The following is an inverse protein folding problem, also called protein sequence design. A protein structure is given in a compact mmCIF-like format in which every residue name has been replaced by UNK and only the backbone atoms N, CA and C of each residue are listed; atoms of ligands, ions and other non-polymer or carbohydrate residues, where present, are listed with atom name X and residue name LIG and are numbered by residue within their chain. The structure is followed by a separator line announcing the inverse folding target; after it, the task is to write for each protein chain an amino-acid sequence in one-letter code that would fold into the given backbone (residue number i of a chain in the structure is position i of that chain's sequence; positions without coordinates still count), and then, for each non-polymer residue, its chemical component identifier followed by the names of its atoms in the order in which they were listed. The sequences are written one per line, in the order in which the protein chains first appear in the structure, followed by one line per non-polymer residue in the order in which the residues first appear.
data_IF_437464649591
#
_entry.id   IF_437464649591
#
_cell.length_a   1.000
_cell.length_b   1.000
_cell.length_c   1.000
_cell.angle_alpha   90.00
_cell.angle_beta   90.00
_cell.angle_gamma   90.00
#
_symmetry.space_group_name_H-M   'P 1'
#
loop_
_entity.id
_entity.type
_entity.pdbx_description
1 polymer ?
#
# COMPACT_ATOMS: atom_id res chain seq x y z
N UNK A 1 38.23 3.46 41.33
CA UNK A 1 38.08 3.02 40.04
C UNK A 1 36.61 1.80 40.49
N UNK A 2 35.42 2.38 40.17
CA UNK A 2 34.00 2.22 40.73
C UNK A 2 33.21 1.34 39.45
N UNK A 3 33.23 -0.27 39.46
CA UNK A 3 32.38 -0.48 38.77
C UNK A 3 30.88 0.03 39.08
N UNK A 4 30.46 0.90 37.39
CA UNK A 4 29.59 0.43 36.61
C UNK A 4 29.08 -0.49 36.07
N UNK A 5 28.51 -1.49 37.03
CA UNK A 5 27.80 -2.59 36.21
C UNK A 5 26.33 -2.26 35.62
N UNK A 6 26.62 -1.62 34.39
CA UNK A 6 25.13 -1.47 33.49
C UNK A 6 24.49 -2.83 33.39
N UNK A 7 23.51 -3.10 34.08
CA UNK A 7 21.87 -4.05 34.32
C UNK A 7 21.62 -3.59 32.89
N UNK A 8 22.14 -4.65 32.02
CA UNK A 8 21.66 -4.92 30.57
C UNK A 8 20.33 -5.46 30.57
N UNK A 9 19.13 -6.13 31.08
CA UNK A 9 18.31 -6.88 31.25
C UNK A 9 18.23 -7.42 30.07
N UNK A 10 18.61 -9.00 29.79
CA UNK A 10 17.88 -9.31 28.25
C UNK A 10 16.55 -9.81 28.48
N UNK A 11 16.05 -9.76 27.13
CA UNK A 11 14.26 -9.71 26.92
C UNK A 11 14.78 -11.00 25.93
N UNK A 12 14.12 -12.12 26.00
CA UNK A 12 14.03 -13.37 24.88
C UNK A 12 12.87 -13.01 23.87
N UNK A 13 11.80 -12.57 24.42
CA UNK A 13 10.86 -12.34 23.68
C UNK A 13 9.68 -10.95 23.47
N UNK A 14 9.60 -10.58 22.64
CA UNK A 14 9.56 -8.39 22.61
C UNK A 14 8.27 -8.67 21.99
N UNK A 15 7.22 -7.83 22.37
CA UNK A 15 5.62 -7.51 21.79
C UNK A 15 6.19 -5.98 21.58
N UNK A 16 6.12 -5.61 20.65
CA UNK A 16 5.87 -4.32 20.54
C UNK A 16 4.49 -3.37 20.02
N UNK A 17 3.96 -2.47 21.00
CA UNK A 17 2.92 -2.07 20.23
C UNK A 17 2.82 -0.92 19.41
N UNK A 18 2.92 -0.90 17.89
CA UNK A 18 2.66 0.04 17.02
C UNK A 18 2.94 1.41 17.65
N UNK A 19 1.68 1.70 18.45
CA UNK A 19 1.86 3.29 18.77
C UNK A 19 3.29 3.52 20.00
N UNK A 20 3.63 2.42 20.34
CA UNK A 20 4.88 2.90 20.97
C UNK A 20 6.16 2.61 20.22
N UNK A 21 6.29 1.75 19.54
CA UNK A 21 7.05 1.53 17.92
C UNK A 21 7.68 3.10 17.29
N UNK A 22 6.57 3.80 17.19
CA UNK A 22 6.20 4.79 16.25
C UNK A 22 6.91 5.87 16.87
N UNK A 23 6.93 5.94 18.36
CA UNK A 23 8.14 7.13 19.11
C UNK A 23 9.50 7.06 18.17
N UNK A 24 10.30 6.09 18.03
CA UNK A 24 11.54 6.53 17.44
C UNK A 24 10.82 6.38 15.97
N UNK A 25 11.52 7.05 14.88
CA UNK A 25 11.71 7.52 13.52
C UNK A 25 12.09 6.33 12.79
N UNK A 26 11.49 5.64 11.84
CA UNK A 26 12.04 4.09 11.59
C UNK A 26 13.35 4.38 11.08
N UNK A 27 13.88 5.56 10.77
CA UNK A 27 15.60 5.42 9.59
C UNK A 27 16.31 5.38 10.78
N UNK A 28 16.25 5.77 12.49
CA UNK A 28 16.65 5.53 13.40
C UNK A 28 16.58 3.91 14.36
N UNK A 29 15.36 3.02 14.13
CA UNK A 29 15.29 2.03 14.82
C UNK A 29 15.54 1.12 13.50
N UNK A 30 15.58 1.34 12.18
CA UNK A 30 16.29 0.40 11.24
C UNK A 30 18.50 0.49 11.46
N UNK A 31 18.26 1.88 11.52
CA UNK A 31 20.05 2.08 11.66
C UNK A 31 20.48 1.28 12.87
N UNK A 32 20.34 1.82 13.85
CA UNK A 32 20.48 1.44 14.99
C UNK A 32 20.17 0.04 16.32
N UNK A 33 19.25 -0.78 14.93
CA UNK A 33 18.12 -1.53 15.42
C UNK A 33 17.69 -1.51 17.00
N UNK A 34 16.83 -1.05 17.32
CA UNK A 34 16.65 -0.57 18.39
C UNK A 34 14.89 0.10 17.67
N UNK A 35 13.68 -0.38 18.97
CA UNK A 35 12.52 -0.84 19.34
C UNK A 35 12.08 0.04 20.36
N UNK A 36 11.41 1.39 20.50
CA UNK A 36 10.66 1.26 21.80
C UNK A 36 9.42 -0.20 21.92
N UNK A 37 9.84 -0.51 22.88
CA UNK A 37 8.54 -1.74 23.67
C UNK A 37 7.61 -1.41 24.71
N UNK A 38 7.89 -0.06 25.22
CA UNK A 38 6.34 0.33 26.30
C UNK A 38 7.00 1.81 26.55
N UNK A 39 5.63 2.54 27.46
CA UNK A 39 5.57 3.47 27.93
C UNK A 39 4.93 3.39 29.46
N UNK A 40 6.17 3.98 30.34
CA UNK A 40 5.45 4.36 31.94
C UNK A 40 5.67 5.52 31.84
N UNK A 41 4.29 6.43 32.07
CA UNK A 41 4.80 7.83 31.84
C UNK A 41 5.29 8.47 31.12
N UNK A 42 6.19 9.20 31.63
CA UNK A 42 7.61 9.97 30.66
C UNK A 42 8.52 9.26 30.33
N UNK A 43 8.82 7.45 30.88
CA UNK A 43 9.56 6.84 30.93
C UNK A 43 9.42 6.12 29.23
N UNK A 44 10.27 6.00 28.50
CA UNK A 44 9.98 5.25 27.28
C UNK A 44 11.10 4.19 27.13
N UNK A 45 10.90 3.07 27.15
CA UNK A 45 11.38 1.74 27.32
C UNK A 45 12.07 1.25 25.86
N UNK A 46 13.43 1.34 24.82
CA UNK A 46 13.88 0.30 23.80
C UNK A 46 14.75 -0.56 24.15
N UNK A 47 13.95 -1.37 22.89
CA UNK A 47 15.02 -2.74 23.00
C UNK A 47 16.15 -2.44 21.69
N UNK A 48 17.27 -2.55 22.11
CA UNK A 48 18.23 -2.61 21.31
C UNK A 48 18.95 -3.88 20.89
N UNK A 49 19.56 -4.16 20.03
CA UNK A 49 21.04 -5.08 19.40
C UNK A 49 22.05 -4.98 20.39
N UNK A 50 22.28 -3.59 20.24
CA UNK A 50 23.78 -3.08 20.75
C UNK A 50 23.85 -1.71 21.33
N UNK A 51 22.98 -2.04 23.33
CA UNK A 51 22.85 -0.83 23.93
C UNK A 51 24.09 -0.37 24.17
N UNK A 52 25.23 -1.05 24.09
CA UNK A 52 27.22 -0.71 24.55
C UNK A 52 27.31 0.33 23.53
N UNK A 53 26.86 0.85 22.18
CA UNK A 53 26.90 1.57 21.02
C UNK A 53 26.39 2.95 21.85
N UNK A 54 27.14 3.91 22.28
CA UNK A 54 27.29 4.63 23.02
C UNK A 54 26.59 6.10 21.97
N UNK A 55 27.07 6.04 20.75
CA UNK A 55 26.84 6.65 19.31
C UNK A 55 25.22 6.72 19.36
N UNK A 56 24.76 5.37 19.11
CA UNK A 56 23.06 4.58 18.89
C UNK A 56 22.57 4.97 20.11
N UNK A 57 23.11 5.03 21.07
CA UNK A 57 21.82 5.38 22.49
C UNK A 57 21.72 6.84 22.40
N UNK A 58 22.70 8.16 22.56
CA UNK A 58 22.30 9.37 22.45
C UNK A 58 21.73 9.64 21.16
N UNK A 59 21.84 8.64 19.90
CA UNK A 59 20.44 9.29 18.78
C UNK A 59 19.34 8.87 19.25
N UNK A 60 19.28 7.55 19.72
CA UNK A 60 17.69 7.74 20.20
C UNK A 60 17.28 8.47 21.22
N UNK A 61 18.26 8.85 22.64
CA UNK A 61 18.04 9.28 23.83
C UNK A 61 17.17 10.57 23.20
N UNK A 62 18.29 11.50 22.24
CA UNK A 62 17.94 12.84 21.41
C UNK A 62 16.39 12.93 20.87
N UNK A 63 16.30 11.21 20.48
CA UNK A 63 14.60 11.47 19.85
C UNK A 63 13.40 11.21 20.75
N UNK A 64 13.90 10.58 21.62
CA UNK A 64 12.41 10.36 22.34
C UNK A 64 12.50 10.42 24.05
N UNK A 65 13.65 11.35 24.53
CA UNK A 65 13.48 12.38 25.38
C UNK A 65 14.57 11.41 26.80
N UNK A 66 15.17 12.32 27.32
CA UNK A 66 15.96 11.88 29.03
C UNK A 66 15.66 10.96 29.24
N UNK A 67 14.30 10.48 29.57
CA UNK A 67 13.58 9.63 30.38
C UNK A 67 13.98 8.16 29.70
N UNK A 68 14.44 7.96 28.63
CA UNK A 68 14.38 6.45 27.73
C UNK A 68 15.53 5.95 28.00
N UNK A 69 14.71 4.27 28.92
CA UNK A 69 15.35 3.62 29.45
C UNK A 69 15.87 2.37 28.15
N UNK A 70 17.16 2.06 28.02
CA UNK A 70 17.57 0.99 27.59
C UNK A 70 17.76 -0.90 27.43
N UNK A 71 17.33 -1.60 26.94
CA UNK A 71 17.37 -3.12 27.42
C UNK A 71 18.07 -3.39 25.97
N UNK A 72 18.54 -4.27 26.07
CA UNK A 72 19.15 -4.99 25.23
C UNK A 72 17.86 -6.65 24.65
N UNK A 73 18.03 -6.71 23.55
CA UNK A 73 17.19 -8.13 22.95
C UNK A 73 18.24 -9.07 21.64
N UNK A 74 17.37 -9.45 21.12
CA UNK A 74 17.80 -9.87 19.90
C UNK A 74 17.76 -9.15 18.73
N UNK A 75 18.86 -9.14 17.98
CA UNK A 75 18.81 -8.14 16.95
C UNK A 75 17.80 -8.91 15.92
N UNK A 76 17.71 -10.17 15.73
CA UNK A 76 16.98 -10.61 14.58
C UNK A 76 15.08 -10.49 14.79
N UNK A 77 14.71 -10.97 16.30
CA UNK A 77 13.74 -10.51 16.44
C UNK A 77 13.53 -9.13 16.19
N UNK A 78 14.26 -8.35 16.94
CA UNK A 78 14.63 -6.64 16.52
C UNK A 78 14.13 -6.21 15.21
N UNK A 79 14.69 -6.70 14.10
CA UNK A 79 14.52 -6.26 13.44
C UNK A 79 13.50 -7.13 11.86
N UNK A 80 12.96 -8.64 12.71
CA UNK A 80 11.48 -8.63 12.25
C UNK A 80 10.54 -7.68 12.29
N UNK A 81 10.40 -7.16 14.21
CA UNK A 81 9.54 -6.39 14.57
C UNK A 81 9.13 -5.16 13.92
N UNK A 82 10.65 -4.44 13.60
CA UNK A 82 10.91 -3.33 12.52
C UNK A 82 10.19 -3.60 10.94
N UNK A 83 10.63 -4.44 10.56
CA UNK A 83 9.90 -5.35 8.80
C UNK A 83 8.84 -5.56 8.97
N UNK A 84 8.48 -5.59 10.17
CA UNK A 84 6.61 -5.24 10.16
C UNK A 84 5.69 -4.07 10.47
N UNK A 85 6.47 -3.49 11.23
CA UNK A 85 5.65 -2.19 11.43
C UNK A 85 6.14 -0.99 10.65
N UNK A 86 7.26 -1.09 9.92
CA UNK A 86 7.96 -0.09 9.16
C UNK A 86 8.59 -1.27 7.77
N UNK A 87 7.68 -1.58 7.05
CA UNK A 87 7.95 -2.43 5.88
C UNK A 87 9.30 -1.51 5.04
N UNK A 88 10.41 -1.64 5.07
CA UNK A 88 11.39 -0.55 4.26
C UNK A 88 11.24 0.22 3.78
N UNK A 89 10.02 0.01 2.81
CA UNK A 89 9.49 1.03 1.67
C UNK A 89 8.91 1.86 2.16
N UNK A 90 8.27 2.39 3.27
CA UNK A 90 7.50 3.83 4.02
C UNK A 90 7.69 4.85 3.43
N UNK A 91 9.07 5.29 3.71
CA UNK A 91 9.11 6.91 3.86
C UNK A 91 10.24 6.94 2.88
N UNK A 92 11.13 6.22 1.84
CA UNK A 92 11.90 6.59 1.18
C UNK A 92 10.80 7.48 0.19
N UNK A 93 12.19 8.27 -0.56
CA UNK A 93 11.97 9.45 -1.68
C UNK A 93 11.41 8.57 -2.59
N UNK A 94 10.28 8.65 -3.37
CA UNK A 94 9.91 7.75 -4.11
C UNK A 94 10.13 8.44 -5.52
N UNK A 95 10.77 7.39 -6.37
CA UNK A 95 10.81 7.30 -7.96
C UNK A 95 9.79 7.27 -8.62
N UNK A 96 9.04 8.44 -8.74
CA UNK A 96 7.67 8.36 -9.87
C UNK A 96 8.38 8.10 -11.51
N UNK A 97 7.72 7.16 -12.00
CA UNK A 97 8.16 7.10 -13.60
C UNK A 97 6.41 7.99 -14.44
N UNK A 98 6.64 8.44 -15.39
CA UNK A 98 5.67 9.23 -15.77
C UNK A 98 6.05 8.68 -17.18
N UNK A 99 4.63 8.27 -17.89
CA UNK A 99 4.41 7.95 -19.41
C UNK A 99 2.83 8.57 -19.91
N UNK A 100 3.04 9.18 -21.10
CA UNK A 100 2.12 9.61 -22.25
C UNK A 100 2.34 9.49 -23.22
N UNK A 101 1.43 8.40 -23.99
CA UNK A 101 1.65 7.88 -25.62
C UNK A 101 1.14 9.11 -26.50
N UNK A 102 0.11 10.32 -26.30
CA UNK A 102 -0.54 10.99 -26.90
C UNK A 102 -0.54 12.42 -26.15
N UNK A 103 -0.41 13.81 -26.60
CA UNK A 103 -0.36 14.79 -26.46
C UNK A 103 -1.59 15.25 -26.28
N UNK A 104 -2.93 14.58 -26.70
CA UNK A 104 -4.38 15.26 -26.32
C UNK A 104 -4.48 14.68 -24.71
N UNK A 105 -4.89 16.42 -23.78
CA UNK A 105 -5.00 16.21 -22.75
C UNK A 105 -4.22 16.07 -21.78
N UNK A 106 -2.89 16.14 -22.12
CA UNK A 106 -1.33 16.75 -21.28
C UNK A 106 -1.59 17.47 -20.00
N UNK A 107 -1.95 18.98 -20.53
CA UNK A 107 -2.03 19.82 -19.34
C UNK A 107 -2.41 18.73 -18.56
N UNK A 108 -3.28 18.23 -18.25
CA UNK A 108 -4.72 17.93 -17.18
C UNK A 108 -4.14 17.22 -16.11
N UNK A 109 -3.47 15.87 -17.08
CA UNK A 109 -2.28 14.72 -16.57
C UNK A 109 -1.17 14.97 -15.99
N UNK A 110 -0.83 16.26 -17.02
CA UNK A 110 0.72 16.30 -15.96
C UNK A 110 0.44 17.39 -14.68
N UNK A 111 -0.53 17.76 -14.64
CA UNK A 111 -0.68 18.56 -13.30
C UNK A 111 -1.30 17.85 -12.44
N UNK A 112 -1.71 16.57 -12.68
CA UNK A 112 -2.28 15.52 -11.85
C UNK A 112 -1.25 15.00 -11.34
N UNK A 113 -0.24 14.60 -12.30
CA UNK A 113 1.01 13.54 -12.30
C UNK A 113 1.84 14.29 -10.75
N UNK A 114 2.27 15.77 -11.15
CA UNK A 114 2.96 16.75 -10.48
C UNK A 114 2.25 16.52 -9.08
N UNK A 115 1.20 16.58 -9.02
CA UNK A 115 0.09 16.84 -7.85
C UNK A 115 0.72 15.63 -7.45
N UNK A 116 0.07 14.17 -7.72
CA UNK A 116 0.85 12.74 -7.13
C UNK A 116 2.38 12.68 -6.69
N UNK A 117 3.42 13.55 -7.56
CA UNK A 117 4.86 13.13 -7.57
C UNK A 117 5.00 13.98 -5.67
N UNK A 118 4.33 15.65 -5.78
CA UNK A 118 4.49 16.32 -4.80
C UNK A 118 3.45 15.50 -3.35
N UNK A 119 2.60 15.16 -3.56
CA UNK A 119 2.04 14.31 -2.03
C UNK A 119 2.90 13.41 -1.59
N UNK A 120 3.42 12.69 -2.43
CA UNK A 120 4.10 11.52 -2.65
C UNK A 120 5.71 11.83 -1.97
N UNK A 121 6.45 13.54 -1.61
CA UNK A 121 7.14 13.32 -1.65
C UNK A 121 8.05 12.75 -3.12
N UNK A 122 8.08 12.75 -4.06
CA UNK A 122 8.70 11.80 -5.38
C UNK A 122 9.20 12.51 -6.02
N UNK A 123 10.88 11.99 -6.86
CA UNK A 123 11.34 12.35 -7.94
C UNK A 123 10.79 11.75 -8.87
N UNK A 124 10.01 12.52 -9.78
CA UNK A 124 9.38 12.62 -11.10
C UNK A 124 9.99 12.53 -12.53
N UNK A 125 10.08 11.33 -12.84
CA UNK A 125 10.89 10.78 -14.72
C UNK A 125 10.09 11.12 -15.63
N UNK A 126 10.02 11.32 -16.80
CA UNK A 126 9.30 11.67 -17.60
C UNK A 126 10.08 10.77 -18.48
N UNK A 127 9.23 9.69 -19.27
CA UNK A 127 9.19 9.14 -20.41
C UNK A 127 8.34 9.66 -21.47
N UNK A 128 9.54 10.49 -22.33
CA UNK A 128 8.46 10.73 -23.87
C UNK A 128 9.27 10.05 -24.80
N UNK A 129 8.22 8.61 -24.78
CA UNK A 129 8.33 8.13 -26.11
C UNK A 129 7.09 8.20 -27.22
N UNK A 130 7.20 9.22 -28.46
CA UNK A 130 6.42 8.70 -29.28
C UNK A 130 5.37 7.83 -29.84
N UNK A 131 4.52 7.31 -29.27
CA UNK A 131 4.04 6.05 -29.46
C UNK A 131 3.35 6.20 -31.15
N UNK A 132 4.28 5.67 -32.39
CA UNK A 132 4.18 5.31 -33.40
C UNK A 132 3.79 3.69 -33.80
N UNK A 133 4.38 2.64 -32.76
CA UNK A 133 3.97 1.27 -32.79
C UNK A 133 3.84 0.99 -31.08
N UNK A 134 3.22 0.36 -30.99
CA UNK A 134 2.60 -0.51 -29.58
C UNK A 134 3.70 -1.44 -28.86
N UNK A 135 4.46 -1.86 -29.29
CA UNK A 135 5.15 -3.24 -29.06
C UNK A 135 6.85 -2.36 -29.07
N UNK A 136 7.21 -0.90 -29.76
CA UNK A 136 8.17 -0.09 -29.73
C UNK A 136 8.04 0.59 -28.27
N UNK A 137 6.66 0.82 -27.58
CA UNK A 137 6.45 2.24 -26.73
C UNK A 137 6.73 0.84 -25.50
N UNK A 138 6.09 0.12 -25.15
CA UNK A 138 6.45 -1.30 -24.22
C UNK A 138 8.06 -1.45 -24.23
N UNK A 139 8.45 -1.84 -25.36
CA UNK A 139 9.90 -1.83 -24.90
C UNK A 139 10.35 -1.07 -24.00
N UNK A 140 10.34 0.38 -24.71
CA UNK A 140 11.07 1.46 -24.22
C UNK A 140 10.77 2.07 -22.52
N UNK A 141 9.10 1.79 -22.25
CA UNK A 141 8.63 1.57 -20.79
C UNK A 141 9.63 0.73 -20.32
N UNK A 142 9.45 -0.32 -20.57
CA UNK A 142 10.11 -1.44 -20.24
C UNK A 142 11.85 -1.03 -19.55
N UNK A 143 12.22 -0.65 -20.41
CA UNK A 143 13.67 -0.28 -20.77
C UNK A 143 13.48 0.94 -19.47
N UNK A 144 12.89 1.96 -19.46
CA UNK A 144 12.87 2.91 -18.79
C UNK A 144 12.82 2.58 -17.07
N UNK A 145 11.54 1.20 -16.87
CA UNK A 145 11.17 0.96 -15.68
C UNK A 145 12.52 0.24 -14.87
N UNK A 146 13.42 -0.61 -16.06
CA UNK A 146 14.18 -1.33 -15.59
C UNK A 146 15.61 -0.54 -15.15
N UNK A 147 16.10 0.82 -15.95
CA UNK A 147 16.65 1.55 -15.76
C UNK A 147 16.56 2.44 -14.51
N UNK A 148 15.50 2.90 -14.12
CA UNK A 148 14.97 3.58 -13.54
C UNK A 148 14.44 3.03 -11.78
N UNK A 149 14.25 2.00 -11.91
CA UNK A 149 13.60 1.24 -10.83
C UNK A 149 12.17 2.11 -10.11
N UNK A 150 11.38 2.56 -11.13
CA UNK A 150 10.70 3.18 -10.67
C UNK A 150 9.67 2.43 -9.30
N UNK A 151 9.39 3.26 -8.26
CA UNK A 151 8.02 2.63 -7.49
C UNK A 151 6.62 2.66 -7.90
N UNK A 152 6.25 3.56 -8.32
CA UNK A 152 5.27 3.90 -8.95
C UNK A 152 5.52 4.72 -10.61
N UNK A 153 4.67 3.82 -11.61
CA UNK A 153 4.36 3.92 -12.93
C UNK A 153 3.02 4.64 -13.02
N UNK A 154 3.20 6.04 -12.95
CA UNK A 154 1.84 6.42 -13.84
C UNK A 154 1.58 6.90 -15.34
N UNK A 155 0.65 6.58 -15.77
CA UNK A 155 0.07 6.21 -17.63
C UNK A 155 -1.18 7.25 -17.33
N UNK A 156 -1.43 7.43 -19.00
CA UNK A 156 -3.00 7.86 -18.95
C UNK A 156 -3.71 6.80 -20.05
N UNK A 157 -4.33 6.38 -19.89
CA UNK A 157 -5.44 5.15 -20.70
C UNK A 157 -6.26 6.24 -21.45
N UNK A 158 -6.29 6.23 -23.05
CA UNK A 158 -7.11 7.10 -23.82
C UNK A 158 -8.69 6.78 -23.91
N UNK A 159 -9.39 7.59 -24.06
CA UNK A 159 -10.97 7.50 -23.58
C UNK A 159 -11.29 6.50 -25.27
N UNK A 160 -10.67 6.54 -26.09
CA UNK A 160 -11.44 5.99 -27.40
C UNK A 160 -11.13 4.52 -27.49
N UNK A 161 -11.70 3.76 -28.91
CA UNK A 161 -11.23 2.40 -28.98
C UNK A 161 -9.75 1.87 -29.07
N UNK A 162 -9.58 2.69 -29.04
CA UNK A 162 -7.75 2.18 -28.54
C UNK A 162 -7.84 1.60 -27.27
N UNK A 163 -8.43 1.67 -26.34
CA UNK A 163 -8.30 0.39 -25.42
C UNK A 163 -8.35 -1.25 -26.33
N UNK A 164 -8.80 -1.11 -27.32
CA UNK A 164 -8.69 -2.33 -28.05
C UNK A 164 -7.10 -2.26 -28.92
N UNK A 165 -6.14 -1.54 -28.72
CA UNK A 165 -4.89 -1.82 -29.77
C UNK A 165 -4.02 -0.83 -28.26
N UNK A 166 -4.16 -0.33 -27.05
CA UNK A 166 -3.52 0.04 -26.11
C UNK A 166 -3.21 -0.78 -24.82
N UNK A 167 -4.54 -0.73 -24.38
CA UNK A 167 -4.81 -1.99 -23.54
C UNK A 167 -4.59 -3.00 -24.22
N UNK A 168 -4.13 -3.13 -25.07
CA UNK A 168 -3.19 -4.39 -25.78
C UNK A 168 -3.72 -5.11 -26.36
N UNK A 169 -2.80 -5.50 -27.53
CA UNK A 169 -3.41 -6.54 -28.18
C UNK A 169 -3.77 -7.92 -27.27
N UNK A 170 -4.73 -8.87 -27.42
CA UNK A 170 -4.27 -10.35 -26.74
C UNK A 170 -3.31 -10.58 -26.37
N UNK A 171 -1.87 -10.54 -27.06
CA UNK A 171 -0.42 -10.73 -26.97
C UNK A 171 0.14 -10.19 -26.10
N UNK A 172 -0.15 -8.54 -26.12
CA UNK A 172 0.66 -7.49 -25.55
C UNK A 172 0.29 -7.26 -23.98
N UNK A 173 -1.20 -7.42 -23.54
CA UNK A 173 -1.67 -7.78 -22.17
C UNK A 173 -1.03 -8.07 -20.66
N UNK A 174 -0.03 -9.50 -21.26
CA UNK A 174 0.60 -9.67 -20.28
C UNK A 174 1.58 -8.65 -19.73
N UNK A 175 2.21 -7.88 -20.54
CA UNK A 175 3.33 -7.25 -20.27
C UNK A 175 3.55 -6.06 -19.24
N UNK A 176 2.07 -5.47 -19.29
CA UNK A 176 2.39 -4.34 -18.34
C UNK A 176 1.99 -4.56 -16.87
N UNK A 177 1.02 -6.24 -16.86
CA UNK A 177 0.96 -6.78 -15.83
C UNK A 177 2.52 -7.45 -15.28
N UNK A 178 2.84 -7.73 -15.73
CA UNK A 178 4.82 -7.85 -15.93
C UNK A 178 5.19 -7.11 -15.10
N UNK A 179 5.33 -5.70 -15.04
CA UNK A 179 6.28 -5.07 -14.95
C UNK A 179 6.45 -5.26 -13.29
N UNK A 180 7.22 -4.41 -12.75
CA UNK A 180 7.66 -4.93 -11.01
C UNK A 180 7.28 -4.05 -10.57
N UNK A 181 6.56 -2.94 -10.83
CA UNK A 181 6.17 -1.56 -10.35
C UNK A 181 4.75 -1.94 -10.35
N UNK A 182 4.68 -0.90 -9.04
CA UNK A 182 3.34 -0.41 -8.72
C UNK A 182 2.45 0.78 -10.09
N UNK A 183 1.25 0.64 -10.45
CA UNK A 183 0.63 1.10 -11.83
C UNK A 183 -0.23 1.90 -11.19
N UNK A 184 -0.55 3.24 -11.88
CA UNK A 184 -1.21 4.07 -11.41
C UNK A 184 -1.82 4.15 -12.89
N UNK A 185 -3.06 3.85 -13.02
CA UNK A 185 -3.87 4.20 -14.32
C UNK A 185 -4.95 5.36 -14.45
N UNK A 186 -4.51 6.39 -15.08
CA UNK A 186 -5.29 7.64 -14.70
C UNK A 186 -6.54 7.40 -16.50
N UNK A 187 -7.64 7.59 -16.11
CA UNK A 187 -8.60 8.11 -17.30
C UNK A 187 -8.78 9.58 -17.15
N UNK A 188 -9.99 9.96 -16.27
CA UNK A 188 -10.28 10.98 -15.81
C UNK A 188 -8.99 11.62 -14.18
N UNK A 189 -8.50 12.08 -14.60
CA UNK A 189 -7.64 12.45 -13.25
C UNK A 189 -8.33 13.49 -12.24
N UNK A 190 -8.62 12.97 -10.96
CA UNK A 190 -9.56 13.26 -10.18
C UNK A 190 -8.42 14.29 -8.51
N UNK A 191 -8.40 15.36 -8.49
CA UNK A 191 -7.61 16.11 -7.61
C UNK A 191 -8.34 17.06 -7.03
N UNK A 192 -8.12 16.94 -5.50
CA UNK A 192 -7.59 16.91 -4.74
C UNK A 192 -8.08 15.58 -4.59
N UNK A 193 -7.15 14.28 -3.90
CA UNK A 193 -7.29 12.88 -3.65
C UNK A 193 -8.03 12.87 -1.79
N UNK A 194 -9.84 12.98 -2.27
CA UNK A 194 -10.20 13.18 -0.77
C UNK A 194 -11.07 11.84 -0.37
N UNK A 195 -11.34 10.90 -1.05
CA UNK A 195 -11.51 9.48 -0.87
C UNK A 195 -11.49 8.88 -2.01
N UNK A 196 -10.78 7.42 -1.12
CA UNK A 196 -9.93 6.34 -1.39
C UNK A 196 -10.87 5.42 -1.15
N UNK A 197 -11.26 4.38 -2.27
CA UNK A 197 -11.68 2.88 -2.41
C UNK A 197 -10.66 1.90 -2.29
N UNK A 198 -10.56 1.17 -1.16
CA UNK A 198 -9.56 0.16 -1.21
C UNK A 198 -10.27 -1.23 -1.23
N UNK A 199 -9.98 -1.81 -2.21
CA UNK A 199 -10.94 -2.88 -2.76
C UNK A 199 -9.73 -4.18 -2.20
N UNK A 200 -10.27 -5.09 -1.29
CA UNK A 200 -9.62 -6.34 -0.68
C UNK A 200 -10.11 -7.00 -1.23
N UNK A 201 -9.09 -8.49 -1.78
CA UNK A 201 -9.50 -9.59 -2.44
C UNK A 201 -8.88 -10.85 -1.62
N UNK A 202 -7.86 -10.66 -1.16
CA UNK A 202 -6.44 -11.61 -0.72
C UNK A 202 -6.16 -11.50 0.39
N UNK A 203 -5.80 -12.05 1.70
CA UNK A 203 -4.54 -11.29 2.63
C UNK A 203 -3.45 -11.81 2.15
N UNK A 204 -3.10 -12.19 1.07
CA UNK A 204 -1.74 -12.40 0.85
C UNK A 204 -0.89 -11.15 -0.54
N UNK A 205 -2.27 -10.89 -1.38
CA UNK A 205 -1.97 -9.66 -1.96
C UNK A 205 -2.15 -8.29 -2.20
N UNK A 206 -3.00 -7.87 -0.59
CA UNK A 206 -3.73 -6.73 -0.33
C UNK A 206 -2.46 -5.80 0.34
N UNK A 207 -1.96 -6.57 0.78
CA UNK A 207 -0.78 -5.91 2.31
C UNK A 207 -0.23 -4.71 1.09
N UNK A 208 -0.01 -4.50 -0.19
CA UNK A 208 0.98 -3.54 -1.37
C UNK A 208 -0.49 -2.62 -1.46
N UNK A 209 -1.40 -3.08 -1.49
CA UNK A 209 -2.91 -2.30 -1.91
C UNK A 209 -2.86 -0.92 -0.44
N UNK A 210 -3.14 -2.05 0.89
CA UNK A 210 -3.06 -1.21 2.49
C UNK A 210 -2.02 -0.38 2.52
N UNK A 211 -0.70 -0.73 2.37
CA UNK A 211 0.56 0.09 2.14
C UNK A 211 -0.01 1.38 1.44
N UNK A 212 0.28 1.31 -0.02
CA UNK A 212 -0.23 2.59 -0.62
C UNK A 212 -0.95 3.46 -0.56
N UNK A 213 -2.49 2.64 0.17
CA UNK A 213 -3.57 3.25 0.52
C UNK A 213 -3.43 4.31 1.56
N UNK A 214 -2.54 3.76 2.68
CA UNK A 214 -2.43 4.49 4.14
C UNK A 214 -1.18 5.62 3.40
N UNK A 215 -0.46 5.19 2.97
CA UNK A 215 0.75 6.13 1.74
C UNK A 215 -0.12 7.59 1.54
N UNK A 216 -0.86 7.49 0.65
CA UNK A 216 -1.84 8.28 -0.02
C UNK A 216 -2.88 8.75 0.83
N UNK A 217 -3.61 8.34 2.03
CA UNK A 217 -4.45 8.86 2.53
C UNK A 217 -4.04 9.79 3.85
N UNK A 218 -2.88 9.27 4.50
CA UNK A 218 -2.32 10.16 5.19
C UNK A 218 -1.31 11.03 5.22
N UNK A 219 -1.27 11.55 4.23
CA UNK A 219 -0.59 12.82 3.06
C UNK A 219 -1.66 14.10 2.80
N UNK A 220 -2.71 13.12 1.95
CA UNK A 220 -3.42 13.89 1.45
C UNK A 220 -5.14 14.48 2.31
N UNK A 221 -4.69 13.63 3.60
CA UNK A 221 -5.96 13.16 4.39
C UNK A 221 -7.31 13.43 3.85
N UNK A 222 -7.02 11.95 3.06
CA UNK A 222 -8.44 11.29 2.21
C UNK A 222 -8.89 10.37 3.71
N UNK A 223 -10.23 9.89 3.38
CA UNK A 223 -11.28 9.21 3.87
C UNK A 223 -10.82 7.62 2.98
N UNK A 224 -10.83 6.81 3.79
CA UNK A 224 -10.70 5.34 2.87
C UNK A 224 -12.13 4.46 2.88
N UNK A 225 -12.68 4.04 2.33
CA UNK A 225 -13.66 3.20 1.73
C UNK A 225 -12.91 1.70 1.94
N UNK A 226 -12.81 0.77 2.57
CA UNK A 226 -12.47 -0.58 2.29
C UNK A 226 -13.82 -1.79 1.91
N UNK A 227 -13.80 -2.05 1.01
CA UNK A 227 -14.72 -3.07 0.04
C UNK A 227 -14.25 -4.60 0.28
N UNK A 228 -14.00 -5.42 0.87
CA UNK A 228 -13.52 -6.57 0.79
C UNK A 228 -14.55 -7.11 0.04
N UNK A 229 -14.35 -7.63 -1.43
CA UNK A 229 -14.90 -9.11 -2.21
C UNK A 229 -14.89 -10.24 -1.70
N UNK A 230 -15.86 -10.00 -1.28
CA UNK A 230 -16.48 -11.44 -0.90
C UNK A 230 -17.44 -12.37 -2.03
N UNK A 231 -16.67 -13.72 -1.64
CA UNK A 231 -17.53 -14.30 -3.02
C UNK A 231 -18.87 -15.31 -2.72
N UNK A 232 -19.92 -15.23 -3.58
CA UNK A 232 -21.05 -15.52 -3.09
C UNK A 232 -21.21 -17.01 -2.98
N UNK A 233 -21.53 -17.53 -1.94
CA UNK A 233 -21.64 -18.42 -1.94
C UNK A 233 -23.16 -19.62 -3.39
N UNK A 234 -23.21 -20.43 -3.25
CA UNK A 234 -23.57 -21.37 -4.50
C UNK A 234 -25.39 -21.00 -3.80
N UNK A 235 -26.25 -20.70 -4.12
CA UNK A 235 -27.47 -20.37 -3.77
C UNK A 235 -28.60 -21.37 -2.86
N UNK A 236 -27.83 -22.82 -2.93
CA UNK A 236 -28.27 -24.11 -2.37
C UNK A 236 -28.01 -23.57 -0.73
N UNK A 237 -26.90 -22.77 -0.66
CA UNK A 237 -26.42 -22.04 1.04
C UNK A 237 -26.31 -20.87 0.99
N UNK A 238 -27.17 -20.27 0.48
CA UNK A 238 -27.62 -18.61 0.50
C UNK A 238 -28.51 -18.47 1.15
N UNK A 239 -29.44 -19.43 2.16
CA UNK A 239 -29.80 -18.83 3.77
C UNK A 239 -28.68 -19.39 4.84
N UNK A 240 -27.46 -19.69 4.51
CA UNK A 240 -26.46 -19.61 5.92
C UNK A 240 -25.79 -18.27 5.63
N UNK A 241 -25.48 -17.70 4.46
CA UNK A 241 -24.87 -16.66 4.48
C UNK A 241 -25.92 -15.51 4.57
N UNK A 242 -27.28 -15.12 4.33
CA UNK A 242 -28.22 -13.90 4.68
C UNK A 242 -28.07 -13.65 6.02
N UNK A 243 -27.68 -14.49 6.96
CA UNK A 243 -26.84 -14.07 8.14
C UNK A 243 -25.72 -13.72 9.06
N UNK A 244 -24.60 -13.49 8.00
CA UNK A 244 -24.01 -13.18 8.10
C UNK A 244 -23.41 -11.40 7.98
N UNK A 245 -24.07 -11.08 9.59
CA UNK A 245 -23.95 -9.29 9.66
C UNK A 245 -22.38 -8.58 9.77
N UNK A 246 -21.89 -7.76 9.40
CA UNK A 246 -20.87 -7.28 9.33
C UNK A 246 -19.67 -7.25 10.95
N UNK A 247 -20.87 -7.46 11.81
CA UNK A 247 -20.44 -7.76 13.44
C UNK A 247 -20.32 -9.07 13.75
N UNK A 248 -20.49 -9.88 12.55
CA UNK A 248 -20.40 -11.75 13.31
C UNK A 248 -19.06 -11.62 11.99
N UNK A 249 -18.83 -10.86 10.80
CA UNK A 249 -17.75 -11.33 10.05
C UNK A 249 -16.26 -10.90 11.24
N UNK A 250 -16.48 -9.52 11.57
CA UNK A 250 -15.53 -8.82 12.44
C UNK A 250 -15.13 -9.65 13.59
N UNK A 251 -16.29 -10.50 13.85
CA UNK A 251 -16.28 -11.23 15.56
C UNK A 251 -15.76 -12.65 15.67
N UNK A 252 -15.94 -12.79 14.08
CA UNK A 252 -15.49 -14.50 14.08
C UNK A 252 -13.68 -14.23 13.61
N UNK A 253 -13.08 -15.63 14.12
CA UNK A 253 -11.67 -15.72 14.11
C UNK A 253 -11.36 -16.17 12.56
N UNK A 254 -12.61 -15.50 11.20
CA UNK A 254 -11.78 -16.35 9.79
C UNK A 254 -10.93 -14.74 9.28
N UNK A 255 -10.37 -15.97 8.64
CA UNK A 255 -9.39 -15.18 7.38
C UNK A 255 -9.39 -13.05 7.56
N UNK A 256 -10.97 -13.58 6.49
CA UNK A 256 -11.59 -12.16 6.13
C UNK A 256 -11.79 -10.98 7.68
N UNK A 257 -11.81 -11.74 8.82
CA UNK A 257 -12.09 -11.05 9.69
C UNK A 257 -11.11 -10.71 10.41
N UNK A 258 -9.84 -11.61 10.09
CA UNK A 258 -8.33 -11.12 10.50
C UNK A 258 -8.05 -10.33 9.76
N UNK A 259 -8.39 -10.29 8.74
CA UNK A 259 -7.56 -8.93 7.35
C UNK A 259 -8.82 -7.92 7.63
N UNK A 260 -9.74 -7.67 8.16
CA UNK A 260 -10.49 -6.95 7.81
C UNK A 260 -9.96 -6.32 9.21
N UNK A 261 -10.18 -6.64 10.50
CA UNK A 261 -9.75 -6.24 11.79
C UNK A 261 -8.07 -5.62 11.87
N UNK A 262 -7.15 -6.13 10.70
CA UNK A 262 -6.00 -5.79 10.80
C UNK A 262 -5.97 -4.17 9.98
N UNK A 263 -6.39 -4.40 8.99
CA UNK A 263 -6.80 -3.11 8.17
C UNK A 263 -7.18 -2.20 8.67
N UNK A 264 -8.27 -2.18 9.57
CA UNK A 264 -9.14 -0.79 10.03
C UNK A 264 -8.07 -0.36 11.39
N UNK A 265 -7.61 -1.76 11.90
CA UNK A 265 -6.62 -1.17 12.89
C UNK A 265 -5.19 -0.11 12.68
N UNK A 266 -4.61 -0.60 11.17
CA UNK A 266 -3.73 0.24 10.47
C UNK A 266 -4.52 1.37 9.99
N UNK A 267 -5.34 1.60 9.38
CA UNK A 267 -5.95 3.16 9.14
C UNK A 267 -5.86 3.52 10.63
N UNK A 268 -6.51 3.34 11.57
CA UNK A 268 -6.79 3.80 12.78
C UNK A 268 -5.22 3.92 13.42
N UNK A 269 -4.35 3.42 13.22
CA UNK A 269 -2.69 3.98 13.85
C UNK A 269 -2.34 5.25 13.35
N UNK A 270 -2.61 4.97 11.92
CA UNK A 270 -2.36 6.76 11.18
C UNK A 270 -2.91 7.46 11.26
N UNK A 271 -4.36 7.22 12.11
CA UNK A 271 -5.29 8.10 11.73
C UNK A 271 -6.43 8.45 10.83
N UNK A 272 -6.09 7.96 10.05
CA UNK A 272 -7.36 7.70 8.62
C UNK A 272 -8.29 7.62 8.79
N UNK A 273 -9.40 8.47 8.51
CA UNK A 273 -11.24 7.64 8.58
C UNK A 273 -11.25 7.00 7.87
N UNK A 274 -11.66 5.48 8.29
CA UNK A 274 -11.74 4.30 8.11
C UNK A 274 -13.39 3.77 7.83
N UNK A 275 -14.00 3.39 6.51
CA UNK A 275 -15.38 3.29 6.70
C UNK A 275 -15.29 1.84 5.86
N UNK A 276 -16.33 0.69 6.23
CA UNK A 276 -15.96 -0.97 5.86
C UNK A 276 -17.36 -0.74 5.31
N UNK A 277 -17.48 -1.37 3.78
CA UNK A 277 -18.68 -1.79 3.00
C UNK A 277 -18.14 -3.26 2.43
N UNK A 278 -19.43 -3.77 3.01
CA UNK A 278 -20.21 -5.00 2.53
C UNK A 278 -21.03 -5.05 1.20
N UNK A 279 -21.23 -5.86 0.28
CA UNK A 279 -21.68 -5.98 -0.66
C UNK A 279 -22.02 -7.58 -0.94
N UNK A 280 -23.34 -7.68 -1.34
CA UNK A 280 -23.62 -9.18 -1.28
C UNK A 280 -23.92 -9.35 -2.91
N UNK A 281 -23.86 -8.79 -3.78
CA UNK A 281 -23.84 -8.98 -5.38
C UNK A 281 -22.43 -9.89 -5.76
N UNK A 282 -22.84 -10.30 -7.22
CA UNK A 282 -21.65 -11.23 -7.45
C UNK A 282 -20.23 -10.00 -7.32
N UNK A 283 -19.11 -11.05 -7.46
CA UNK A 283 -17.93 -10.33 -7.24
C UNK A 283 -17.40 -9.33 -8.19
N UNK A 284 -17.42 -9.71 -9.42
CA UNK A 284 -17.67 -8.62 -10.71
C UNK A 284 -18.42 -7.41 -10.52
N UNK A 285 -19.69 -7.13 -9.80
CA UNK A 285 -20.27 -6.50 -9.66
C UNK A 285 -20.16 -5.76 -8.46
N UNK A 286 -19.58 -6.42 -7.33
CA UNK A 286 -20.04 -5.26 -5.82
C UNK A 286 -18.66 -4.33 -6.43
N UNK A 287 -17.68 -4.34 -6.86
CA UNK A 287 -16.98 -2.90 -7.44
C UNK A 287 -17.52 -1.88 -8.08
N UNK A 288 -18.15 -2.19 -9.28
CA UNK A 288 -19.03 -1.70 -10.16
C UNK A 288 -20.19 -0.95 -9.50
N UNK A 289 -20.83 -1.55 -8.55
CA UNK A 289 -22.27 -0.68 -7.61
C UNK A 289 -21.48 0.06 -6.82
N UNK A 290 -20.49 0.02 -6.55
CA UNK A 290 -19.75 0.40 -5.06
C UNK A 290 -18.97 1.90 -5.91
N UNK A 291 -18.38 1.56 -6.71
CA UNK A 291 -17.96 2.93 -7.87
C UNK A 291 -18.94 3.65 -8.24
N UNK A 292 -20.23 3.11 -8.73
CA UNK A 292 -21.39 4.12 -9.30
C UNK A 292 -22.09 4.66 -7.87
N UNK A 293 -22.27 3.90 -7.03
CA UNK A 293 -22.70 4.94 -5.64
C UNK A 293 -22.06 5.80 -5.35
N UNK A 294 -20.85 5.75 -5.02
CA UNK A 294 -19.73 6.72 -4.29
C UNK A 294 -19.16 8.00 -5.09
N UNK A 295 -18.68 8.77 -4.73
CA UNK A 295 -17.79 9.20 -5.55
C UNK A 295 -16.58 9.18 -5.27
N UNK A 296 -15.62 8.30 -5.56
CA UNK A 296 -14.20 8.47 -5.54
C UNK A 296 -13.42 8.59 -5.83
N UNK A 297 -11.88 9.12 -5.85
CA UNK A 297 -11.32 9.95 -6.16
C UNK A 297 -10.13 9.24 -6.80
N UNK A 298 -10.02 7.53 -6.25
CA UNK A 298 -9.10 6.90 -5.98
C UNK A 298 -9.57 5.43 -6.18
N UNK A 299 -9.40 4.47 -6.77
CA UNK A 299 -9.04 3.27 -6.46
C UNK A 299 -7.80 2.59 -6.58
N UNK A 300 -7.84 1.52 -5.23
CA UNK A 300 -6.83 0.87 -5.00
C UNK A 300 -6.83 -0.19 -4.66
N UNK A 301 -5.84 -1.40 -5.42
CA UNK A 301 -5.86 -2.57 -5.79
C UNK A 301 -4.68 -3.13 -5.20
N UNK A 302 -4.87 -5.09 -4.86
CA UNK A 302 -3.97 -5.56 -4.75
C UNK A 302 -3.15 -6.15 -6.15
N UNK A 303 -2.28 -6.20 -6.67
CA UNK A 303 -2.02 -7.13 -8.08
C UNK A 303 -1.57 -8.79 -7.18
N UNK A 304 -2.13 -9.45 -7.84
CA UNK A 304 -1.88 -11.41 -7.28
C UNK A 304 -0.42 -11.38 -8.07
N UNK A 305 0.21 -12.16 -6.98
CA UNK A 305 1.56 -12.81 -7.11
C UNK A 305 1.32 -14.27 -7.12
N UNK A 306 1.55 -14.74 -7.82
CA UNK A 306 1.83 -16.15 -8.26
C UNK A 306 0.49 -16.91 -7.86
N UNK A 307 -0.07 -17.69 -8.78
CA UNK A 307 -0.66 -19.09 -8.87
C UNK A 307 -1.18 -19.34 -10.54
N UNK A 308 -1.02 -20.27 -11.24
CA UNK A 308 -1.44 -20.24 -12.74
C UNK A 308 -3.05 -20.62 -12.88
N UNK A 309 -3.66 -20.88 -11.70
CA UNK A 309 -5.04 -21.35 -11.89
C UNK A 309 -5.54 -20.19 -11.83
N UNK A 310 -5.33 -19.00 -10.85
CA UNK A 310 -5.89 -18.27 -10.45
C UNK A 310 -5.74 -16.76 -11.52
N UNK A 311 -5.23 -17.12 -12.38
CA UNK A 311 -5.00 -15.86 -13.55
C UNK A 311 -6.42 -15.56 -13.97
N UNK A 312 -7.80 -16.14 -13.58
CA UNK A 312 -8.77 -15.93 -13.87
C UNK A 312 -9.52 -14.96 -13.48
N UNK A 313 -9.21 -14.53 -11.89
CA UNK A 313 -9.98 -13.33 -11.50
C UNK A 313 -8.96 -12.19 -11.49
N UNK A 314 -8.01 -11.63 -11.86
CA UNK A 314 -7.16 -10.55 -12.13
C UNK A 314 -7.43 -10.02 -13.21
N UNK A 315 -7.68 -10.84 -14.44
CA UNK A 315 -8.07 -10.73 -15.81
C UNK A 315 -9.20 -10.42 -15.57
N UNK A 316 -9.87 -10.68 -14.68
CA UNK A 316 -11.50 -10.12 -14.86
C UNK A 316 -12.13 -8.95 -13.68
N UNK A 317 -11.08 -8.46 -12.86
CA UNK A 317 -11.49 -7.28 -12.17
C UNK A 317 -10.97 -6.24 -12.90
N UNK A 318 -9.67 -6.46 -12.84
CA UNK A 318 -8.82 -5.42 -13.47
C UNK A 318 -9.23 -4.80 -14.95
N UNK A 319 -8.80 -5.85 -15.98
CA UNK A 319 -9.16 -5.48 -17.29
C UNK A 319 -10.84 -4.65 -17.36
N UNK A 320 -11.90 -5.13 -16.58
CA UNK A 320 -13.16 -4.79 -16.85
C UNK A 320 -13.25 -3.27 -16.01
N UNK A 321 -12.48 -3.33 -14.84
CA UNK A 321 -12.51 -2.13 -13.84
C UNK A 321 -11.96 -1.22 -15.04
N UNK A 322 -10.56 -1.24 -15.52
CA UNK A 322 -9.67 -0.29 -16.15
C UNK A 322 -10.91 -0.20 -17.01
N UNK A 323 -11.67 -0.91 -17.54
CA UNK A 323 -12.25 -0.72 -19.01
C UNK A 323 -13.55 0.42 -18.66
N UNK A 324 -14.18 0.10 -17.60
CA UNK A 324 -15.52 0.65 -17.30
C UNK A 324 -15.35 1.67 -16.64
N UNK A 325 -14.64 2.07 -15.28
CA UNK A 325 -14.28 2.85 -14.38
C UNK A 325 -13.37 4.17 -15.19
N UNK A 326 -14.10 5.51 -14.74
CA UNK A 326 -14.00 6.39 -15.01
C UNK A 326 -13.06 7.19 -14.41
N UNK A 327 -12.64 6.60 -12.62
CA UNK A 327 -11.55 6.65 -11.94
C UNK A 327 -9.70 6.34 -11.90
N UNK A 328 -8.89 6.84 -11.43
CA UNK A 328 -7.71 6.57 -11.44
C UNK A 328 -8.09 5.29 -10.42
N UNK A 329 -6.71 4.51 -10.64
CA UNK A 329 -7.40 3.14 -10.35
C UNK A 329 -5.51 2.74 -10.28
N UNK A 330 -5.02 2.72 -8.84
CA UNK A 330 -3.98 2.06 -8.81
C UNK A 330 -3.84 0.80 -8.32
N UNK A 331 -3.10 -0.23 -9.10
CA UNK A 331 -2.47 -1.66 -8.86
C UNK A 331 -1.41 -1.71 -8.42
N UNK A 332 -1.76 -1.86 -7.02
CA UNK A 332 0.00 -2.22 -6.20
C UNK A 332 0.67 -3.25 -5.92
N UNK A 333 2.19 -2.92 -6.18
CA UNK A 333 2.70 -4.56 -6.11
C UNK A 333 3.05 -4.55 -5.10
N UNK A 334 4.20 -5.70 -4.62
CA UNK A 334 5.28 -5.98 -3.76
C UNK A 334 6.46 -5.49 -4.36
N UNK A 335 6.21 -4.23 -3.78
CA UNK A 335 8.30 -3.79 -4.29
C UNK A 335 8.87 -4.15 -3.83
#
# INVERSE_FOLDING_TARGET
MSNLTSNVLHVGHITSNPRVATLLPSELAHRYLALPVAVDGERVTVAMAHPEDLDARKAVIASLGPATCVIRADAREIERLINELWPQNSLAHMKILSWFPTAKGEEITQNYVQSVAALLSGDLFTCNVPSKAAGEALQQITEAVRLQQPDLLIFRCPDAPLIKQFLLEPAEQPYVQKLPTSLLVTRQPRWPICRILLVLHSPLNDEPALNWCIRLASRAQANVTILPLVASAPAMFAALQARQNLSDILGSDCSLGNQLRQAAQRLADWHIEGRLRLRDEPVDQQVRCEVSEGDYDLIVLGAETHLPVVRWVLGQLVNPLLYWADRPVLIAKPV
#
